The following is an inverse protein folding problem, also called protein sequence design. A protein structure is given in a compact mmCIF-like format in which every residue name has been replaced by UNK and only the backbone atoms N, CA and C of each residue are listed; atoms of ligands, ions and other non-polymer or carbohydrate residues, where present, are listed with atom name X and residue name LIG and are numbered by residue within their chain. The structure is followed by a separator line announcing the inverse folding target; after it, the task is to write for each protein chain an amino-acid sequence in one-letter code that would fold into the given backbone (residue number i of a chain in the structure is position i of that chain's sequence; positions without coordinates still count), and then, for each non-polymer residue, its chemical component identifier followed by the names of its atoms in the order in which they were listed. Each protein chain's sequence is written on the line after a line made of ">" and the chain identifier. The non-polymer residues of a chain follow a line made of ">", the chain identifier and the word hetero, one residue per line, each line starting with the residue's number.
data_IF_439530537250
#
_entry.id   IF_439530537250
#
_cell.length_a   1.000
_cell.length_b   1.000
_cell.length_c   1.000
_cell.angle_alpha   90.00
_cell.angle_beta   90.00
_cell.angle_gamma   90.00
#
_symmetry.space_group_name_H-M   'P 1'
#
loop_
_entity.id
_entity.type
_entity.pdbx_description
1 polymer ?
#
# COMPACT_ATOMS: atom_id res chain seq x y z
N UNK A 1 5.15 -13.64 -0.92
CA UNK A 1 5.46 -12.21 -0.20
C UNK A 1 5.10 -13.03 1.24
N UNK A 2 5.90 -12.51 2.50
CA UNK A 2 5.99 -12.93 3.72
C UNK A 2 5.81 -11.54 4.16
N UNK A 3 5.37 -11.68 5.76
CA UNK A 3 5.02 -10.12 6.47
C UNK A 3 6.59 -9.43 6.74
N UNK A 4 6.93 -8.47 5.91
CA UNK A 4 8.11 -7.62 6.14
C UNK A 4 8.82 -7.77 5.00
N UNK A 5 8.24 -8.11 3.90
CA UNK A 5 8.84 -8.22 2.86
C UNK A 5 8.24 -6.67 1.83
N UNK A 6 9.59 -6.17 1.40
CA UNK A 6 8.84 -4.56 0.61
C UNK A 6 8.31 -4.97 -1.35
N UNK A 7 7.64 -4.86 -1.16
CA UNK A 7 6.74 -5.11 -2.66
C UNK A 7 6.74 -3.89 -3.58
N UNK A 8 7.02 -4.21 -5.03
CA UNK A 8 6.60 -2.94 -5.87
C UNK A 8 5.36 -3.84 -6.55
N UNK A 9 4.52 -2.99 -6.34
CA UNK A 9 3.08 -3.36 -7.69
C UNK A 9 2.85 -2.34 -8.73
N UNK A 10 3.00 -3.12 -10.14
CA UNK A 10 2.72 -2.07 -11.14
C UNK A 10 1.09 -2.09 -11.40
N UNK A 11 1.43 -1.02 -12.43
CA UNK A 11 -0.23 -0.91 -12.61
C UNK A 11 -0.94 -2.15 -13.06
N UNK A 12 -2.31 -2.44 -12.84
CA UNK A 12 -3.19 -3.48 -13.18
C UNK A 12 -2.80 -4.72 -12.25
N UNK A 13 -1.38 -5.06 -11.71
CA UNK A 13 -1.54 -6.35 -11.05
C UNK A 13 -2.22 -6.26 -9.74
N UNK A 14 -2.45 -7.41 -9.36
CA UNK A 14 -2.92 -8.00 -8.02
C UNK A 14 -2.56 -7.41 -6.89
N UNK A 15 -3.03 -7.28 -6.00
CA UNK A 15 -1.93 -6.90 -4.64
C UNK A 15 -1.95 -8.12 -3.91
N UNK A 16 -1.14 -8.70 -3.27
CA UNK A 16 -0.72 -10.21 -3.27
C UNK A 16 -0.77 -10.33 -1.81
N UNK A 17 -1.14 -9.71 -0.84
CA UNK A 17 -1.32 -9.90 0.60
C UNK A 17 -2.12 -8.17 0.92
N UNK A 18 -1.87 -8.42 2.34
CA UNK A 18 -3.13 -6.92 3.24
C UNK A 18 -1.31 -6.21 3.08
N UNK A 19 -1.20 -4.94 2.47
CA UNK A 19 -0.31 -4.41 2.29
C UNK A 19 0.10 -2.80 2.83
N UNK A 20 1.10 -2.18 3.18
CA UNK A 20 1.00 -0.80 3.78
C UNK A 20 1.84 -0.03 2.66
N UNK A 21 0.67 0.58 1.97
CA UNK A 21 1.55 2.10 1.46
C UNK A 21 2.37 2.72 1.63
N UNK A 22 3.82 2.58 1.24
CA UNK A 22 4.59 3.29 1.67
C UNK A 22 5.00 4.00 0.39
N UNK A 23 5.10 4.19 -0.68
CA UNK A 23 5.35 4.73 -1.72
C UNK A 23 4.34 4.68 -2.73
N UNK A 24 4.47 5.78 -3.65
CA UNK A 24 3.54 5.97 -4.79
C UNK A 24 4.55 7.09 -6.02
N UNK A 25 3.87 6.05 -7.49
CA UNK A 25 4.27 6.60 -8.68
C UNK A 25 4.01 8.02 -8.44
N UNK A 26 2.87 8.58 -8.11
CA UNK A 26 2.16 9.82 -7.72
C UNK A 26 3.29 10.69 -7.04
N UNK A 27 3.69 11.95 -7.50
CA UNK A 27 3.94 13.21 -6.51
C UNK A 27 3.45 13.47 -5.06
N UNK A 28 1.67 13.13 -5.61
CA UNK A 28 0.62 13.39 -4.23
C UNK A 28 1.26 11.98 -3.26
N UNK A 29 1.64 11.09 -3.51
CA UNK A 29 1.87 10.09 -2.77
C UNK A 29 0.31 9.56 -2.77
N UNK A 30 -0.47 9.61 -4.05
CA UNK A 30 -1.92 8.76 -4.00
C UNK A 30 -1.78 7.38 -5.19
N UNK A 31 -2.33 6.49 -4.80
CA UNK A 31 -2.62 5.22 -5.69
C UNK A 31 -4.45 5.31 -5.85
N UNK A 32 -4.73 4.31 -6.59
CA UNK A 32 -5.86 3.90 -6.56
C UNK A 32 -5.95 2.51 -7.22
N UNK A 33 -6.87 2.01 -6.15
CA UNK A 33 -7.43 0.51 -5.71
C UNK A 33 -8.51 -0.04 -5.95
N UNK A 34 -8.86 -0.73 -6.93
CA UNK A 34 -10.11 -1.33 -7.35
C UNK A 34 -10.54 -2.73 -6.64
N UNK A 35 -11.38 -2.63 -5.71
CA UNK A 35 -12.27 -3.43 -5.10
C UNK A 35 -13.50 -4.65 -5.77
N UNK A 36 -13.71 -4.13 -6.83
CA UNK A 36 -14.86 -4.53 -7.43
C UNK A 36 -14.88 -6.53 -7.22
N UNK A 37 -13.64 -6.94 -6.90
CA UNK A 37 -13.55 -8.74 -6.81
C UNK A 37 -13.73 -8.90 -5.09
N UNK A 38 -13.93 -7.95 -4.54
CA UNK A 38 -14.04 -8.09 -2.74
C UNK A 38 -15.14 -7.53 -2.55
N UNK A 39 -16.10 -6.66 -2.79
CA UNK A 39 -16.98 -5.91 -2.21
C UNK A 39 -17.92 -5.22 -3.69
N UNK A 40 -17.91 -5.61 -5.19
CA UNK A 40 -19.08 -5.31 -5.88
C UNK A 40 -18.52 -3.84 -6.31
N UNK A 41 -17.69 -3.47 -5.57
CA UNK A 41 -17.55 -1.93 -6.09
C UNK A 41 -17.18 -1.56 -7.10
N UNK A 42 -17.57 -0.54 -8.08
CA UNK A 42 -17.16 -0.22 -9.40
C UNK A 42 -15.87 0.90 -9.26
N UNK A 43 -16.18 1.57 -8.15
CA UNK A 43 -15.42 2.81 -8.43
C UNK A 43 -13.55 2.57 -7.24
N UNK A 44 -12.90 3.48 -8.16
CA UNK A 44 -11.58 2.97 -7.81
C UNK A 44 -11.56 3.89 -6.43
N UNK A 45 -10.83 2.83 -5.35
CA UNK A 45 -10.76 3.09 -3.73
C UNK A 45 -9.18 4.07 -4.15
N UNK A 46 -9.74 5.48 -3.24
CA UNK A 46 -8.04 6.25 -3.35
C UNK A 46 -7.34 5.29 -2.00
N UNK A 47 -6.28 5.43 -2.04
CA UNK A 47 -5.16 5.43 -1.08
C UNK A 47 -3.75 6.18 -1.08
N UNK A 48 -3.38 7.00 -0.26
CA UNK A 48 -2.42 7.81 0.16
C UNK A 48 -1.18 6.94 1.44
N UNK A 49 -0.34 7.35 0.57
CA UNK A 49 1.07 7.48 1.70
C UNK A 49 0.90 7.89 3.28
N UNK A 50 1.56 7.20 4.17
CA UNK A 50 1.83 7.81 5.41
C UNK A 50 2.28 9.28 5.34
N UNK A 51 1.75 10.02 5.66
CA UNK A 51 2.59 11.53 5.88
C UNK A 51 3.47 11.48 6.28
N UNK A 52 4.28 11.26 7.26
CA UNK A 52 5.69 10.98 7.94
C UNK A 52 6.52 10.44 6.59
N UNK A 53 5.85 9.85 5.91
CA UNK A 53 6.88 9.08 4.95
C UNK A 53 6.83 9.53 3.35
N UNK A 54 5.51 10.80 3.56
CA UNK A 54 5.54 11.36 2.20
C UNK A 54 6.38 12.02 1.15
N UNK A 55 7.85 11.99 2.00
CA UNK A 55 8.58 13.03 1.12
C UNK A 55 9.77 11.42 0.57
N UNK A 56 9.45 10.52 0.83
CA UNK A 56 10.21 9.49 0.67
C UNK A 56 10.05 8.73 -0.55
N UNK A 57 11.15 8.68 -1.50
CA UNK A 57 11.25 7.88 -2.59
C UNK A 57 11.28 6.68 -2.40
N UNK A 58 10.92 5.55 -3.62
CA UNK A 58 11.46 4.52 -3.99
C UNK A 58 13.13 4.01 -3.46
N UNK A 59 14.33 5.10 -4.50
CA UNK A 59 15.70 4.85 -3.73
C UNK A 59 16.32 5.17 -2.57
N UNK A 60 15.26 5.69 -1.09
CA UNK A 60 15.51 6.00 0.46
C UNK A 60 14.72 4.97 0.91
N UNK A 61 13.67 4.02 -0.02
CA UNK A 61 13.36 3.39 1.06
C UNK A 61 14.01 2.04 2.13
N UNK A 62 15.59 1.80 1.43
CA UNK A 62 16.59 0.95 1.92
C UNK A 62 17.07 1.61 3.36
N UNK A 63 17.23 2.61 3.20
CA UNK A 63 17.41 3.61 4.49
C UNK A 63 16.24 3.42 5.70
N UNK A 64 15.04 3.09 5.26
CA UNK A 64 14.12 3.57 6.11
C UNK A 64 14.34 2.40 7.54
N UNK A 65 14.05 2.91 8.51
CA UNK A 65 13.89 2.09 9.50
C UNK A 65 12.84 1.98 10.48
N UNK A 66 12.13 1.37 10.91
CA UNK A 66 10.67 1.93 12.09
C UNK A 66 9.71 0.33 12.00
N UNK A 67 8.88 0.61 12.58
CA UNK A 67 8.28 -0.74 13.79
C UNK A 67 6.66 0.06 13.05
N UNK A 68 5.78 -1.17 12.74
CA UNK A 68 4.23 -1.46 12.36
C UNK A 68 3.82 -2.04 13.23
N UNK A 69 3.04 -1.61 13.86
CA UNK A 69 2.01 -2.42 14.80
C UNK A 69 0.85 -2.33 13.93
N UNK A 70 0.31 -3.59 13.98
CA UNK A 70 -1.06 -4.02 13.33
C UNK A 70 -2.25 -5.16 13.93
N UNK A 71 -3.19 -4.55 14.77
CA UNK A 71 -3.97 -5.36 15.21
C UNK A 71 -3.73 -6.85 14.64
N UNK A 72 -4.65 -7.42 15.56
CA UNK A 72 -5.12 -9.33 14.73
C UNK A 72 -6.05 -9.42 13.85
N UNK A 73 -5.69 -9.96 12.54
CA UNK A 73 -6.41 -10.03 11.31
C UNK A 73 -8.27 -10.41 11.81
N UNK A 74 -8.90 -9.86 10.87
CA UNK A 74 -10.11 -9.90 11.50
C UNK A 74 -10.95 -10.23 10.21
N UNK A 75 -11.98 -11.11 9.85
CA UNK A 75 -12.39 -10.56 8.70
C UNK A 75 -13.87 -9.95 8.28
N UNK A 76 -13.29 -8.75 8.39
CA UNK A 76 -14.04 -7.04 8.31
C UNK A 76 -13.13 -6.64 7.45
N UNK A 77 -14.22 -6.49 5.89
CA UNK A 77 -13.36 -5.18 5.33
C UNK A 77 -13.64 -3.98 5.44
#
# INVERSE_FOLDING_TARGET
>A
VRPGDFVKILNGEVVPADTLLLVSSSEAGICYVETANLDGESNLKEKRTVTEISHLSTGQLEALRGTVTAEKPTPNL
#
